data_IF_139262616635
#
_entry.id   IF_139262616635
#
_cell.length_a   1.000
_cell.length_b   1.000
_cell.length_c   1.000
_cell.angle_alpha   90.00
_cell.angle_beta   90.00
_cell.angle_gamma   90.00
#
_symmetry.space_group_name_H-M   'P 1'
#
loop_
_entity.id
_entity.type
_entity.pdbx_description
1 polymer ?
#
# COMPACT_ATOMS: atom_id res chain seq x y z
N UNK A 1 -20.97 -2.92 -22.23
CA UNK A 1 -19.93 -1.74 -21.23
C UNK A 1 -19.17 -2.41 -20.42
N UNK A 2 -17.73 -2.09 -20.91
CA UNK A 2 -16.55 -2.72 -19.81
C UNK A 2 -16.75 -2.07 -18.51
N UNK A 3 -17.06 -3.00 -17.49
CA UNK A 3 -17.27 -2.56 -16.00
C UNK A 3 -15.03 -2.40 -15.71
N UNK A 4 -14.87 -1.08 -16.10
CA UNK A 4 -13.51 -0.56 -15.74
C UNK A 4 -13.47 -0.81 -14.11
N UNK A 5 -13.19 -2.00 -13.93
CA UNK A 5 -12.41 -2.47 -12.51
C UNK A 5 -11.58 -1.30 -11.98
N UNK A 6 -11.06 -0.69 -11.39
CA UNK A 6 -10.54 0.24 -10.47
C UNK A 6 -9.41 -0.53 -9.87
N UNK A 7 -8.65 -0.89 -10.45
CA UNK A 7 -7.48 -1.71 -9.98
C UNK A 7 -6.35 -0.34 -8.65
N UNK A 8 -6.53 -1.31 -7.88
CA UNK A 8 -5.42 -0.91 -6.87
C UNK A 8 -3.87 -0.52 -7.29
N UNK A 9 -3.57 0.32 -6.85
CA UNK A 9 -1.77 0.49 -7.58
C UNK A 9 -0.84 -0.79 -7.33
N UNK A 10 -0.92 -1.72 -6.03
CA UNK A 10 -0.26 -3.03 -6.03
C UNK A 10 -0.92 -3.56 -7.13
N UNK A 11 -2.06 -3.36 -7.42
CA UNK A 11 -2.55 -4.78 -8.71
C UNK A 11 -2.02 -4.30 -10.11
N UNK A 12 -2.07 -3.21 -10.27
CA UNK A 12 -1.51 -2.60 -11.46
C UNK A 12 0.31 -3.08 -11.93
N UNK A 13 0.67 -2.74 -10.58
CA UNK A 13 2.47 -2.71 -10.34
C UNK A 13 2.63 -4.35 -10.82
N UNK A 14 1.72 -5.34 -9.89
CA UNK A 14 1.53 -6.32 -10.30
C UNK A 14 2.04 -7.33 -11.74
N UNK A 15 0.89 -6.69 -12.78
CA UNK A 15 0.83 -7.05 -14.08
C UNK A 15 1.35 -6.21 -14.99
N UNK A 16 2.10 -5.06 -14.50
CA UNK A 16 3.05 -4.51 -15.27
C UNK A 16 4.20 -5.25 -15.33
N UNK A 17 4.66 -6.12 -13.87
CA UNK A 17 5.74 -6.98 -13.67
C UNK A 17 5.84 -8.17 -14.67
N UNK A 18 4.61 -8.38 -14.69
CA UNK A 18 4.05 -10.05 -15.57
C UNK A 18 4.79 -9.68 -16.78
N UNK A 19 3.71 -8.87 -17.69
CA UNK A 19 4.37 -8.16 -19.19
C UNK A 19 6.27 -7.73 -19.28
N UNK A 20 6.99 -6.88 -18.15
CA UNK A 20 8.06 -7.14 -18.27
C UNK A 20 8.76 -8.45 -17.93
N UNK A 21 7.96 -9.16 -17.01
CA UNK A 21 8.97 -10.40 -17.67
C UNK A 21 8.61 -11.76 -18.77
N UNK A 22 7.47 -11.22 -19.42
CA UNK A 22 7.25 -11.77 -20.51
C UNK A 22 8.18 -11.39 -21.68
N UNK A 23 8.75 -9.85 -21.68
CA UNK A 23 9.25 -9.10 -22.71
C UNK A 23 10.78 -9.35 -22.37
N UNK A 24 11.11 -9.67 -21.15
CA UNK A 24 12.42 -9.85 -20.59
C UNK A 24 13.12 -11.58 -21.59
N UNK A 25 11.75 -12.49 -21.08
CA UNK A 25 11.96 -13.91 -22.13
C UNK A 25 12.08 -13.72 -23.34
N UNK A 26 11.56 -12.73 -24.58
CA UNK A 26 11.49 -12.72 -26.01
C UNK A 26 12.44 -11.87 -25.75
N UNK A 27 12.84 -10.87 -25.29
CA UNK A 27 13.82 -9.75 -26.01
C UNK A 27 15.34 -9.62 -25.40
N UNK A 28 15.13 -10.53 -23.78
CA UNK A 28 16.39 -10.69 -23.50
C UNK A 28 16.76 -9.15 -22.83
N UNK A 29 18.02 -9.19 -21.57
CA UNK A 29 18.07 -8.35 -20.25
C UNK A 29 17.40 -7.02 -21.04
N UNK A 30 17.34 -6.44 -21.47
CA UNK A 30 16.64 -5.11 -21.95
C UNK A 30 16.13 -4.50 -21.56
N UNK A 31 14.97 -5.54 -20.65
CA UNK A 31 13.74 -4.42 -19.67
C UNK A 31 13.85 -5.01 -18.62
N UNK A 32 15.15 -5.76 -18.01
CA UNK A 32 15.62 -6.08 -16.66
C UNK A 32 15.76 -4.89 -15.62
N UNK A 33 16.54 -3.76 -16.39
CA UNK A 33 16.38 -2.73 -15.04
C UNK A 33 15.17 -2.21 -14.82
N UNK A 34 14.13 -2.00 -15.47
CA UNK A 34 12.95 -1.79 -15.55
C UNK A 34 12.02 -2.54 -14.59
N UNK A 35 12.27 -4.14 -14.86
CA UNK A 35 11.92 -5.20 -13.86
C UNK A 35 12.40 -4.76 -12.70
N UNK A 36 13.69 -4.83 -12.18
CA UNK A 36 13.96 -4.46 -10.87
C UNK A 36 13.51 -3.32 -10.07
N UNK A 37 13.58 -2.50 -10.77
CA UNK A 37 13.32 -0.80 -10.15
C UNK A 37 11.39 -1.53 -9.81
N UNK A 38 10.79 -2.27 -10.43
CA UNK A 38 9.24 -2.51 -10.65
C UNK A 38 8.99 -3.01 -9.24
N UNK A 39 9.85 -4.06 -9.37
CA UNK A 39 9.92 -5.10 -7.83
C UNK A 39 10.14 -4.24 -6.60
N UNK A 40 11.23 -3.65 -6.75
CA UNK A 40 11.58 -2.86 -5.30
C UNK A 40 9.99 -1.82 -4.92
N UNK A 41 9.60 -1.18 -6.42
CA UNK A 41 8.08 -0.53 -5.78
C UNK A 41 7.23 -1.42 -5.39
N UNK A 42 6.88 -2.27 -5.99
CA UNK A 42 5.98 -3.64 -5.69
C UNK A 42 6.02 -4.15 -4.00
N UNK A 43 7.34 -4.03 -3.51
CA UNK A 43 7.60 -4.59 -2.24
C UNK A 43 7.26 -3.73 -1.52
N UNK A 44 8.05 -2.05 -1.43
CA UNK A 44 7.53 -0.53 -0.89
C UNK A 44 5.89 -1.15 -0.53
N UNK A 45 5.51 -0.89 -1.68
CA UNK A 45 3.59 -0.58 -1.52
C UNK A 45 2.96 -1.85 -0.98
N UNK A 46 3.92 -3.28 -1.29
CA UNK A 46 3.03 -4.15 -0.11
C UNK A 46 3.53 -4.32 1.25
N UNK A 47 4.58 -3.80 1.49
CA UNK A 47 4.83 -3.24 2.68
C UNK A 47 3.64 -2.33 3.91
N UNK A 48 4.16 -1.31 2.94
CA UNK A 48 2.79 0.12 3.22
C UNK A 48 1.61 -0.71 3.79
N UNK A 49 0.79 -1.69 2.45
CA UNK A 49 -0.69 -2.04 2.67
C UNK A 49 -0.40 -3.07 3.81
N UNK A 50 0.64 -3.69 4.07
CA UNK A 50 0.61 -4.73 5.63
C UNK A 50 0.39 -3.78 6.74
N UNK A 51 1.34 -2.77 6.87
CA UNK A 51 1.46 -1.81 7.58
C UNK A 51 0.70 -0.89 8.06
N UNK A 52 -0.54 -0.50 6.84
CA UNK A 52 -1.28 -0.04 7.26
C UNK A 52 -2.79 -0.70 7.35
N UNK A 53 -2.47 -1.83 7.15
CA UNK A 53 -3.28 -3.29 7.93
C UNK A 53 -3.14 -3.33 9.29
N UNK A 54 -1.98 -3.41 9.52
CA UNK A 54 -1.75 -3.84 11.04
C UNK A 54 -1.85 -2.17 12.16
N UNK A 55 -1.60 -1.02 11.17
CA UNK A 55 -2.16 0.02 12.22
C UNK A 55 -3.86 0.52 12.54
N UNK A 56 -4.54 -0.15 11.34
CA UNK A 56 -5.84 -0.25 11.62
C UNK A 56 -6.47 -1.35 12.47
N UNK A 57 -5.71 -2.49 12.17
CA UNK A 57 -6.31 -3.71 13.36
C UNK A 57 -5.32 -2.86 14.49
N UNK A 58 -4.65 -2.30 14.50
CA UNK A 58 -4.56 -1.44 16.36
C UNK A 58 -5.31 -0.73 16.71
N UNK A 59 -5.90 0.45 15.48
CA UNK A 59 -6.92 1.45 16.25
C UNK A 59 -8.09 0.69 16.32
N UNK A 60 -8.38 -0.60 15.79
CA UNK A 60 -9.76 -1.37 15.83
C UNK A 60 -9.82 -1.93 17.60
N UNK A 61 -8.58 -2.17 17.82
CA UNK A 61 -8.33 -3.37 19.10
C UNK A 61 -8.35 -2.32 19.95
N UNK A 62 -8.17 -1.05 19.88
CA UNK A 62 -7.87 0.48 20.81
C UNK A 62 -9.34 1.10 20.79
N UNK A 63 -10.29 0.81 19.99
CA UNK A 63 -11.76 1.47 20.10
C UNK A 63 -12.64 0.99 20.97
N UNK A 64 -13.40 1.86 21.27
CA UNK A 64 -14.09 2.26 22.54
C UNK A 64 -15.04 0.47 22.49
N UNK A 65 -15.43 -0.24 21.11
CA UNK A 65 -15.87 -1.72 20.76
C UNK A 65 -14.96 -2.67 21.31
N UNK A 66 -13.65 -2.60 20.99
CA UNK A 66 -12.95 -3.47 20.99
C UNK A 66 -11.98 -3.77 22.78
N UNK A 67 -11.98 -2.89 24.07
CA UNK A 67 -12.19 -3.12 25.38
C UNK A 67 -10.77 -2.74 26.01
N UNK A 68 -11.07 -2.58 27.30
CA UNK A 68 -9.74 -2.68 28.08
C UNK A 68 -8.93 -1.90 28.09
N UNK A 69 -8.49 -0.80 27.09
CA UNK A 69 -7.48 -0.07 26.79
C UNK A 69 -8.45 1.64 25.45
N UNK A 70 -9.62 1.71 25.75
CA UNK A 70 -9.96 2.31 24.71
C UNK A 70 -9.55 3.75 24.90
N UNK A 71 -8.79 4.21 23.57
CA UNK A 71 -8.57 5.70 23.40
C UNK A 71 -9.78 6.56 23.05
N UNK A 72 -10.13 7.43 23.93
CA UNK A 72 -11.29 8.24 23.59
C UNK A 72 -10.89 9.27 22.08
N UNK A 73 -11.07 8.84 21.12
CA UNK A 73 -11.12 9.63 19.97
C UNK A 73 -11.48 11.14 19.45
N UNK A 74 -12.05 11.54 20.82
CA UNK A 74 -12.36 13.13 20.80
C UNK A 74 -10.71 13.96 21.72
N UNK A 75 -10.33 12.67 21.88
CA UNK A 75 -8.77 13.45 22.74
C UNK A 75 -7.71 13.83 21.45
N UNK A 76 -7.82 12.98 19.92
CA UNK A 76 -6.97 13.48 19.00
C UNK A 76 -6.86 14.83 18.30
N UNK A 77 -7.61 15.76 18.73
CA UNK A 77 -7.95 16.68 18.19
C UNK A 77 -6.02 17.34 18.40
N UNK A 78 -5.71 17.07 17.10
CA UNK A 78 -3.52 17.74 16.79
C UNK A 78 -4.03 19.27 16.53
N UNK A 79 -4.25 19.94 18.19
CA UNK A 79 -3.97 21.39 18.07
C UNK A 79 -3.11 21.76 17.51
N UNK A 80 -3.25 22.28 16.19
CA UNK A 80 -2.32 22.95 15.45
C UNK A 80 -2.45 24.13 15.58
N UNK A 81 -1.98 24.89 17.25
CA UNK A 81 -1.89 26.23 17.49
C UNK A 81 -0.42 26.38 17.28
N UNK A 82 -0.12 27.25 15.88
CA UNK A 82 1.25 27.66 15.57
C UNK A 82 1.64 28.82 16.33
N UNK A 83 2.55 28.77 16.45
CA UNK A 83 3.61 29.92 17.25
C UNK A 83 4.59 30.45 16.97
N UNK A 84 5.72 31.05 17.28
CA UNK A 84 5.02 32.65 17.04
C UNK A 84 5.81 33.11 15.69
#
# INVERSE_FOLDING_TARGET
>A
MQKQANLTLLERTERALVILAYFIELDGDVHLPMFEKFEAEFAELKQAETARSRARRLLNHYSRDGGVNAIDCRNLSFNSSGGP
#
